data_IF_797050630085
#
_entry.id   IF_797050630085
#
_cell.length_a   1.000
_cell.length_b   1.000
_cell.length_c   1.000
_cell.angle_alpha   90.00
_cell.angle_beta   90.00
_cell.angle_gamma   90.00
#
_symmetry.space_group_name_H-M   'P 1'
#
loop_
_entity.id
_entity.type
_entity.pdbx_description
1 polymer ?
#
# COMPACT_ATOMS: atom_id res chain seq x y z
N UNK A 1 -44.39 -8.09 2.31
CA UNK A 1 -43.32 -8.19 2.36
C UNK A 1 -42.76 -6.89 1.45
N UNK A 2 -41.24 -6.23 1.80
CA UNK A 2 -41.12 -5.82 0.17
C UNK A 2 -40.93 -6.11 -0.54
N UNK A 3 -40.89 -5.41 -1.94
CA UNK A 3 -40.61 -5.71 -3.09
C UNK A 3 -39.63 -5.81 -3.78
N UNK A 4 -38.66 -5.33 -2.80
CA UNK A 4 -37.05 -5.12 -3.06
C UNK A 4 -36.29 -5.30 -2.12
N UNK A 5 -34.59 -5.17 -2.86
CA UNK A 5 -33.46 -5.95 -1.40
C UNK A 5 -33.43 -4.18 -1.15
N UNK A 6 -32.51 -4.21 -0.05
CA UNK A 6 -32.99 -2.80 0.96
C UNK A 6 -31.86 -1.95 0.51
N UNK A 7 -30.63 -2.58 0.41
CA UNK A 7 -29.15 -1.65 -0.20
C UNK A 7 -29.74 -1.09 -1.60
N UNK A 8 -29.68 -1.66 -3.04
CA UNK A 8 -29.95 -1.99 -4.05
C UNK A 8 -31.02 -1.80 -4.97
N UNK A 9 -31.91 -1.97 -3.99
CA UNK A 9 -33.60 -2.00 -4.72
C UNK A 9 -33.80 -3.50 -5.80
N UNK A 10 -32.90 -4.06 -5.56
CA UNK A 10 -33.52 -5.28 -6.45
C UNK A 10 -35.00 -5.79 -6.56
N UNK A 11 -35.24 -6.15 -7.51
CA UNK A 11 -36.60 -6.60 -7.35
C UNK A 11 -36.95 -8.05 -7.19
N UNK A 12 -37.40 -8.78 -6.12
CA UNK A 12 -38.15 -9.85 -5.67
C UNK A 12 -38.88 -10.35 -6.72
N UNK A 13 -39.24 -11.22 -6.77
CA UNK A 13 -40.18 -12.57 -7.10
C UNK A 13 -41.13 -12.42 -6.69
N UNK A 14 -42.36 -12.49 -7.15
CA UNK A 14 -43.30 -12.13 -6.14
C UNK A 14 -43.80 -13.86 -6.29
N UNK A 15 -45.08 -14.46 -4.82
CA UNK A 15 -45.16 -15.64 -4.92
C UNK A 15 -46.19 -16.06 -5.45
N UNK A 16 -46.06 -17.50 -6.03
CA UNK A 16 -46.94 -18.05 -6.80
C UNK A 16 -46.84 -18.54 -8.08
N UNK A 17 -45.23 -18.64 -8.07
CA UNK A 17 -44.27 -19.43 -9.43
C UNK A 17 -43.91 -20.74 -8.60
N UNK A 18 -44.81 -22.10 -8.08
CA UNK A 18 -43.81 -23.05 -7.55
C UNK A 18 -42.56 -22.85 -6.63
N UNK A 19 -43.30 -21.85 -5.63
CA UNK A 19 -41.76 -21.20 -4.80
C UNK A 19 -40.70 -21.18 -4.88
N UNK A 20 -40.35 -21.08 -6.22
CA UNK A 20 -38.72 -20.38 -6.47
C UNK A 20 -38.69 -19.05 -6.66
N UNK A 21 -39.52 -18.08 -5.61
CA UNK A 21 -39.38 -17.26 -5.06
C UNK A 21 -38.17 -17.17 -3.71
N UNK A 22 -38.74 -18.48 -3.04
CA UNK A 22 -38.39 -17.95 -1.90
C UNK A 22 -36.23 -18.53 -1.69
N UNK A 23 -36.04 -19.32 -2.68
CA UNK A 23 -34.47 -19.46 -2.47
C UNK A 23 -33.78 -18.84 -3.59
N UNK A 24 -34.58 -17.76 -4.49
CA UNK A 24 -34.28 -17.11 -5.36
C UNK A 24 -33.82 -15.37 -4.55
N UNK A 25 -34.89 -14.95 -3.71
CA UNK A 25 -35.07 -13.88 -3.17
C UNK A 25 -34.10 -13.79 -2.14
N UNK A 26 -33.73 -15.02 -1.56
CA UNK A 26 -32.77 -15.13 -0.28
C UNK A 26 -31.51 -15.32 -1.17
N UNK A 27 -30.98 -15.48 -2.78
CA UNK A 27 -29.51 -15.64 -3.15
C UNK A 27 -29.70 -14.18 -3.45
N UNK A 28 -31.00 -13.31 -3.77
CA UNK A 28 -30.74 -11.89 -3.85
C UNK A 28 -30.39 -11.11 -3.17
N UNK A 29 -31.34 -11.62 -1.51
CA UNK A 29 -30.47 -11.03 -0.28
C UNK A 29 -29.11 -10.77 0.02
N UNK A 30 -28.43 -11.96 -0.05
CA UNK A 30 -26.68 -12.24 0.14
C UNK A 30 -26.14 -10.90 -1.09
N UNK A 31 -26.78 -11.75 -2.43
CA UNK A 31 -26.41 -10.71 -3.30
C UNK A 31 -26.32 -8.89 -3.36
N UNK A 32 -27.61 -8.45 -2.60
CA UNK A 32 -27.52 -6.94 -2.02
C UNK A 32 -26.50 -6.65 -0.84
N UNK A 33 -25.99 -7.59 -0.04
CA UNK A 33 -25.16 -7.12 0.92
C UNK A 33 -23.77 -7.41 0.32
N UNK A 34 -23.87 -8.37 -0.55
CA UNK A 34 -21.99 -8.59 -0.95
C UNK A 34 -21.62 -8.33 -2.28
N UNK A 35 -22.47 -7.33 -3.58
CA UNK A 35 -21.49 -7.07 -4.42
C UNK A 35 -20.68 -5.73 -4.14
N UNK A 36 -20.91 -5.02 -2.81
CA UNK A 36 -20.13 -3.83 -2.83
C UNK A 36 -20.44 -3.34 -1.06
N UNK A 37 -19.68 -4.56 -0.47
CA UNK A 37 -20.11 -4.54 1.09
C UNK A 37 -19.44 -3.04 1.27
N UNK A 38 -20.16 -2.51 2.39
CA UNK A 38 -20.03 -0.89 3.28
C UNK A 38 -20.39 -1.59 4.19
N UNK A 39 -19.56 -1.86 5.27
CA UNK A 39 -19.85 -2.01 6.98
C UNK A 39 -19.60 -0.53 7.58
N UNK A 40 -20.31 -0.89 8.48
CA UNK A 40 -20.28 0.46 9.78
C UNK A 40 -18.90 0.62 10.24
N UNK A 41 -18.85 -0.45 10.79
CA UNK A 41 -17.55 -0.85 11.52
C UNK A 41 -17.15 -2.30 11.23
N UNK A 42 -15.84 -2.41 11.97
CA UNK A 42 -15.10 -4.03 12.21
C UNK A 42 -14.99 -4.68 13.93
N UNK A 43 -15.00 -3.65 14.43
CA UNK A 43 -14.84 -3.69 16.37
C UNK A 43 -15.70 -4.02 17.34
N UNK A 44 -17.02 -3.69 16.58
CA UNK A 44 -18.22 -4.09 17.73
C UNK A 44 -18.29 -5.47 17.97
N UNK A 45 -18.78 -5.91 19.22
CA UNK A 45 -19.19 -7.29 19.82
C UNK A 45 -20.50 -7.16 19.87
N UNK A 46 -21.31 -5.86 20.48
CA UNK A 46 -22.49 -6.07 20.10
C UNK A 46 -23.80 -5.90 19.35
N UNK A 47 -24.44 -6.37 18.64
CA UNK A 47 -25.80 -5.62 17.78
C UNK A 47 -26.19 -4.77 17.93
N UNK A 48 -26.37 -3.28 17.04
CA UNK A 48 -27.25 -2.03 17.99
C UNK A 48 -28.26 -2.46 18.03
N UNK A 49 -28.87 -1.67 19.57
CA UNK A 49 -30.60 -2.08 19.49
C UNK A 49 -31.36 -1.41 18.68
N UNK A 50 -31.36 -1.02 17.77
CA UNK A 50 -32.38 -0.49 16.71
C UNK A 50 -31.41 -0.71 14.99
N UNK A 51 -31.12 -1.11 14.37
CA UNK A 51 -30.39 -1.43 13.63
C UNK A 51 -31.62 -1.20 12.29
N UNK A 52 -30.99 0.16 11.11
CA UNK A 52 -31.91 -0.10 10.02
C UNK A 52 -31.41 -1.33 8.99
N UNK A 53 -32.70 -1.35 8.30
CA UNK A 53 -32.50 -2.68 6.99
C UNK A 53 -31.20 -2.33 6.45
N UNK A 54 -30.60 -3.42 6.18
CA UNK A 54 -29.30 -3.18 5.05
C UNK A 54 -28.09 -2.56 6.15
N UNK A 55 -28.51 -2.56 7.66
CA UNK A 55 -27.35 -1.80 8.30
C UNK A 55 -25.94 -3.62 7.95
N UNK A 56 -24.92 -3.19 8.53
CA UNK A 56 -23.72 -4.08 7.84
C UNK A 56 -22.69 -4.09 8.82
N UNK A 57 -22.02 -4.59 9.31
CA UNK A 57 -21.12 -5.23 10.55
C UNK A 57 -19.84 -5.94 10.60
N UNK A 58 -19.07 -5.81 10.53
CA UNK A 58 -17.71 -6.98 10.89
C UNK A 58 -17.73 -7.51 12.40
N UNK A 59 -18.54 -8.55 12.36
CA UNK A 59 -18.69 -8.77 13.93
C UNK A 59 -17.11 -9.16 14.44
N UNK A 60 -16.94 -8.36 15.98
CA UNK A 60 -15.48 -8.03 16.57
C UNK A 60 -15.20 -9.67 17.22
N UNK A 61 -14.21 -9.89 17.37
CA UNK A 61 -13.93 -10.86 18.67
C UNK A 61 -14.86 -11.07 19.64
N UNK A 62 -14.85 -11.86 20.55
CA UNK A 62 -15.96 -12.07 21.71
C UNK A 62 -17.41 -11.52 21.50
N UNK A 63 -17.70 -11.34 20.69
CA UNK A 63 -19.57 -10.77 20.04
C UNK A 63 -20.26 -11.72 21.01
N UNK A 64 -20.93 -10.53 21.64
CA UNK A 64 -22.31 -11.37 22.74
C UNK A 64 -23.52 -11.11 21.94
N UNK A 65 -24.61 -11.38 22.27
CA UNK A 65 -26.10 -11.50 22.53
C UNK A 65 -26.26 -12.16 20.81
N UNK A 66 -27.04 -11.76 20.11
CA UNK A 66 -27.50 -12.03 18.72
C UNK A 66 -26.23 -12.78 17.68
N UNK A 67 -24.91 -11.60 18.28
CA UNK A 67 -23.69 -11.86 17.41
C UNK A 67 -22.65 -13.14 17.64
N UNK A 68 -23.37 -13.87 18.39
CA UNK A 68 -22.09 -15.05 19.62
C UNK A 68 -21.76 -15.87 18.95
N UNK A 69 -20.70 -16.22 18.32
CA UNK A 69 -20.09 -17.26 17.49
C UNK A 69 -20.15 -16.44 16.31
N UNK A 70 -20.17 -15.59 15.50
CA UNK A 70 -20.52 -15.04 14.29
C UNK A 70 -18.92 -14.09 14.35
N UNK A 71 -17.87 -14.64 15.12
CA UNK A 71 -16.64 -13.41 15.22
C UNK A 71 -15.43 -13.58 13.58
N UNK A 72 -15.74 -12.24 13.15
CA UNK A 72 -15.44 -12.56 11.94
C UNK A 72 -15.98 -12.19 10.30
N UNK A 73 -17.71 -12.50 10.62
CA UNK A 73 -18.40 -12.72 9.66
C UNK A 73 -18.91 -11.49 9.18
N UNK A 74 -19.49 -11.12 8.85
CA UNK A 74 -20.50 -9.88 7.90
C UNK A 74 -21.84 -10.07 8.79
N UNK A 75 -21.98 -9.44 9.40
CA UNK A 75 -23.36 -9.48 9.91
C UNK A 75 -24.45 -8.26 8.91
N UNK A 76 -25.66 -8.69 8.94
CA UNK A 76 -26.67 -7.98 7.58
C UNK A 76 -27.76 -8.06 8.15
N UNK A 77 -28.10 -6.43 8.94
CA UNK A 77 -29.88 -6.74 9.32
C UNK A 77 -30.56 -6.85 8.35
N UNK A 78 -31.58 -7.72 7.97
CA UNK A 78 -32.46 -7.52 7.20
C UNK A 78 -33.54 -6.97 7.27
N UNK A 79 -33.76 -6.72 8.19
CA UNK A 79 -35.30 -5.75 8.77
C UNK A 79 -35.83 -6.42 9.51
N UNK A 80 -35.90 -7.79 10.25
CA UNK A 80 -35.74 -8.71 11.40
C UNK A 80 -35.22 -9.21 11.45
N UNK A 81 -33.78 -10.03 11.13
CA UNK A 81 -33.02 -10.75 11.96
C UNK A 81 -31.55 -10.40 11.14
N UNK A 82 -30.77 -10.56 12.07
CA UNK A 82 -29.27 -10.64 11.20
C UNK A 82 -28.47 -11.75 11.07
N UNK A 83 -28.60 -11.80 9.19
CA UNK A 83 -27.94 -12.87 8.52
C UNK A 83 -26.39 -12.64 8.47
N UNK A 84 -25.67 -13.45 8.48
CA UNK A 84 -24.01 -13.61 8.27
C UNK A 84 -23.73 -14.43 7.51
N UNK A 85 -22.68 -13.81 6.70
CA UNK A 85 -22.11 -14.35 5.48
C UNK A 85 -20.32 -14.19 6.07
N UNK A 86 -20.25 -15.67 5.63
CA UNK A 86 -18.91 -16.28 5.94
C UNK A 86 -18.19 -15.91 5.13
N UNK A 87 -17.18 -15.09 5.45
CA UNK A 87 -15.75 -14.25 4.57
C UNK A 87 -15.10 -15.60 3.58
N UNK A 88 -14.67 -15.55 2.47
CA UNK A 88 -13.65 -16.20 1.54
C UNK A 88 -12.51 -15.80 1.95
N UNK A 89 -11.01 -16.34 1.44
CA UNK A 89 -10.03 -15.58 1.04
C UNK A 89 -9.86 -14.58 0.51
N UNK A 90 -9.65 -13.01 -0.06
CA UNK A 90 -9.88 -12.24 -0.89
C UNK A 90 -10.84 -11.39 -0.99
N UNK A 91 -12.12 -11.48 -0.26
CA UNK A 91 -13.16 -10.56 0.26
C UNK A 91 -12.82 -9.39 0.40
N UNK A 92 -13.88 -8.54 -0.19
CA UNK A 92 -13.35 -6.99 0.32
C UNK A 92 -14.30 -6.56 1.17
N UNK A 93 -14.37 -5.36 1.52
CA UNK A 93 -15.44 -4.45 2.54
C UNK A 93 -15.01 -3.02 2.57
N UNK A 94 -15.65 -2.00 2.35
CA UNK A 94 -15.21 -1.06 2.98
C UNK A 94 -16.05 -0.28 4.27
N UNK A 95 -15.34 0.12 5.27
CA UNK A 95 -15.19 0.15 6.39
C UNK A 95 -15.40 1.51 6.74
N UNK A 96 -16.78 1.85 6.72
CA UNK A 96 -16.93 3.65 7.12
C UNK A 96 -16.10 4.44 8.20
N UNK A 97 -16.20 3.77 9.84
CA UNK A 97 -15.58 4.49 10.62
C UNK A 97 -14.12 4.33 10.49
N UNK A 98 -13.25 3.66 9.63
CA UNK A 98 -12.36 3.73 9.66
C UNK A 98 -11.49 4.33 8.20
N UNK A 99 -12.70 4.71 7.02
CA UNK A 99 -12.46 4.97 5.60
C UNK A 99 -11.50 4.17 5.23
N UNK A 100 -11.31 3.22 4.77
CA UNK A 100 -10.53 1.86 4.36
C UNK A 100 -11.78 0.49 4.02
N UNK A 101 -10.77 0.38 3.03
CA UNK A 101 -11.03 -0.75 2.35
C UNK A 101 -10.20 -2.57 2.57
N UNK A 102 -11.05 -3.00 3.52
CA UNK A 102 -10.95 -4.10 4.08
C UNK A 102 -10.53 -5.63 3.15
N UNK A 103 -9.82 -5.95 3.88
CA UNK A 103 -9.62 -7.90 3.03
C UNK A 103 -9.24 -8.63 3.86
N UNK A 104 -10.03 -9.64 3.18
CA UNK A 104 -10.02 -10.90 4.47
C UNK A 104 -8.81 -11.71 4.00
N UNK A 105 -8.35 -12.24 4.79
CA UNK A 105 -7.15 -13.15 4.90
C UNK A 105 -7.07 -14.30 5.76
N UNK A 106 -5.50 -14.86 5.80
CA UNK A 106 -5.65 -16.01 6.95
C UNK A 106 -5.03 -15.21 8.18
N UNK A 107 -5.37 -13.73 7.85
CA UNK A 107 -5.05 -12.77 9.63
C UNK A 107 -6.75 -12.59 10.11
N UNK A 108 -7.63 -12.31 9.11
CA UNK A 108 -9.20 -11.75 9.13
C UNK A 108 -9.15 -10.67 8.36
N UNK A 109 -10.09 -9.87 8.57
CA UNK A 109 -10.53 -8.48 8.15
C UNK A 109 -9.30 -7.62 8.57
N UNK A 110 -8.22 -7.54 7.06
CA UNK A 110 -6.88 -6.45 7.46
C UNK A 110 -7.43 -5.19 6.55
N UNK A 111 -6.71 -3.57 6.93
CA UNK A 111 -6.86 -2.54 6.25
C UNK A 111 -5.71 -2.77 5.51
N UNK A 112 -5.61 -1.74 4.38
CA UNK A 112 -4.53 -1.63 3.31
C UNK A 112 -3.01 -0.86 4.41
N UNK A 113 -3.53 -0.12 5.56
CA UNK A 113 -2.56 0.07 6.57
C UNK A 113 -1.32 -1.03 7.33
N UNK A 114 -2.84 -2.30 7.31
CA UNK A 114 -2.25 -3.21 8.24
C UNK A 114 -1.40 -4.13 7.17
N UNK A 115 -1.72 -4.15 6.21
CA UNK A 115 -1.17 -5.14 4.95
C UNK A 115 0.24 -4.41 4.32
N UNK A 116 1.28 -4.89 4.46
CA UNK A 116 2.61 -4.68 3.91
C UNK A 116 2.37 -4.36 2.63
N UNK A 117 2.16 -3.42 1.69
CA UNK A 117 2.93 -3.56 0.18
C UNK A 117 3.88 -3.88 -0.26
N UNK A 118 3.59 -5.05 -0.93
CA UNK A 118 4.62 -5.10 -1.96
C UNK A 118 4.12 -5.34 -3.52
N UNK A 119 4.94 -4.43 -4.14
CA UNK A 119 4.51 -4.03 -5.56
C UNK A 119 5.59 -4.44 -6.45
N UNK A 120 5.95 -4.79 -7.67
CA UNK A 120 7.02 -5.39 -8.45
C UNK A 120 7.30 -3.86 -9.18
N UNK A 121 6.34 -3.32 -9.54
CA UNK A 121 6.90 -1.76 -9.99
C UNK A 121 5.73 -0.68 -9.16
N UNK A 122 6.36 0.58 -8.99
CA UNK A 122 5.84 1.61 -8.12
C UNK A 122 6.02 3.09 -8.79
N UNK A 123 5.31 3.92 -9.46
CA UNK A 123 4.90 5.03 -10.29
C UNK A 123 4.34 5.57 -9.29
N UNK A 124 4.80 6.99 -9.61
CA UNK A 124 4.45 8.11 -8.98
C UNK A 124 4.41 9.28 -10.14
N UNK A 125 2.80 9.27 -10.54
CA UNK A 125 3.39 10.39 -11.74
C UNK A 125 3.69 10.25 -13.19
N UNK A 126 4.49 9.21 -12.88
CA UNK A 126 5.20 8.58 -14.29
C UNK A 126 5.59 6.58 -14.08
N UNK A 127 5.61 6.41 -15.49
CA UNK A 127 5.79 5.05 -15.20
C UNK A 127 7.07 4.52 -14.77
N UNK A 128 6.56 3.39 -13.87
CA UNK A 128 8.24 2.36 -13.60
C UNK A 128 8.36 0.97 -14.27
N UNK A 129 9.52 0.72 -14.50
CA UNK A 129 9.94 -0.02 -15.72
C UNK A 129 10.76 -0.98 -14.73
N UNK A 130 11.31 -2.41 -15.87
CA UNK A 130 11.71 -3.60 -14.82
C UNK A 130 13.40 -3.04 -14.76
N UNK A 131 14.01 -1.92 -14.73
CA UNK A 131 15.11 -1.42 -14.03
C UNK A 131 14.64 -0.11 -13.13
N UNK A 132 14.06 0.81 -13.64
CA UNK A 132 13.59 1.93 -12.30
C UNK A 132 12.32 1.61 -11.81
N UNK A 133 12.49 0.22 -11.20
CA UNK A 133 10.91 -0.57 -10.55
C UNK A 133 10.24 0.86 -9.40
N UNK A 134 11.17 1.55 -8.87
CA UNK A 134 10.07 2.96 -8.12
C UNK A 134 10.68 4.39 -8.96
N UNK A 135 9.63 4.55 -9.49
CA UNK A 135 10.03 5.96 -10.42
C UNK A 135 8.87 7.17 -9.84
N UNK A 136 9.59 8.74 -9.59
CA UNK A 136 8.49 9.33 -9.37
C UNK A 136 8.46 10.37 -10.13
N UNK A 137 7.55 11.52 -10.43
CA UNK A 137 7.91 12.66 -11.15
C UNK A 137 7.19 13.78 -10.49
N UNK A 138 7.79 14.42 -9.84
CA UNK A 138 7.01 15.36 -8.81
C UNK A 138 8.12 16.32 -8.00
N UNK A 139 7.33 17.82 -7.95
CA UNK A 139 8.58 19.07 -7.32
C UNK A 139 9.35 18.64 -6.30
N UNK A 140 8.88 17.81 -5.70
CA UNK A 140 9.63 17.31 -4.32
C UNK A 140 9.28 15.89 -3.89
N UNK A 141 10.24 15.13 -2.54
CA UNK A 141 10.34 13.86 -2.47
C UNK A 141 10.50 14.16 -0.83
N UNK A 142 9.79 14.03 0.22
CA UNK A 142 9.73 13.83 1.69
C UNK A 142 10.09 12.40 2.04
N UNK A 143 11.45 12.71 2.63
CA UNK A 143 11.89 10.89 3.13
C UNK A 143 11.89 11.50 5.20
N UNK A 144 10.93 11.37 5.94
CA UNK A 144 10.85 11.35 7.08
C UNK A 144 11.17 10.46 7.98
N UNK A 145 11.30 10.87 9.55
CA UNK A 145 11.64 9.24 10.28
C UNK A 145 10.48 9.67 10.90
N UNK A 146 10.17 8.21 11.92
CA UNK A 146 9.26 8.21 12.79
C UNK A 146 9.54 7.85 14.23
N UNK A 147 9.91 9.13 15.12
CA UNK A 147 11.21 8.72 15.89
C UNK A 147 12.72 8.88 15.50
N UNK A 148 13.64 7.89 16.15
CA UNK A 148 14.78 8.34 16.82
C UNK A 148 15.93 8.51 15.26
N UNK A 149 15.47 8.42 14.30
CA UNK A 149 16.43 8.60 12.85
C UNK A 149 15.61 7.97 11.82
N UNK A 150 16.40 8.83 10.64
CA UNK A 150 15.84 7.61 9.47
C UNK A 150 17.38 7.41 8.44
N UNK A 151 17.34 6.40 7.54
CA UNK A 151 18.64 5.76 6.94
C UNK A 151 18.37 5.58 5.75
N UNK A 152 18.61 6.09 4.22
CA UNK A 152 18.87 5.23 3.08
C UNK A 152 20.43 4.24 3.18
N UNK A 153 19.69 2.96 3.19
CA UNK A 153 21.06 2.09 2.75
C UNK A 153 20.94 1.47 1.16
N UNK A 154 22.28 2.47 0.68
CA UNK A 154 21.95 1.80 -0.66
C UNK A 154 23.31 0.64 -1.13
N UNK A 155 22.91 -0.73 -1.59
CA UNK A 155 23.48 -1.56 -1.40
C UNK A 155 23.80 -2.05 -3.16
N UNK A 156 25.51 -2.31 -3.21
CA UNK A 156 25.65 -3.08 -4.31
C UNK A 156 26.49 -4.34 -4.42
N UNK A 157 26.04 -5.34 -5.44
CA UNK A 157 25.97 -6.30 -5.82
C UNK A 157 27.71 -6.86 -5.14
N UNK A 158 28.59 -6.49 -5.75
CA UNK A 158 30.17 -6.29 -6.08
C UNK A 158 31.16 -5.44 -5.64
N UNK A 159 32.28 -5.43 -5.61
CA UNK A 159 32.96 -4.53 -5.37
C UNK A 159 33.36 -2.92 -6.32
N UNK A 160 33.29 -4.16 -7.68
CA UNK A 160 33.03 -2.99 -8.77
C UNK A 160 31.68 -2.43 -9.11
N UNK A 161 31.18 -2.51 -8.53
CA UNK A 161 29.27 -2.26 -8.82
C UNK A 161 29.00 -0.81 -8.62
N UNK A 162 27.96 -0.40 -8.88
CA UNK A 162 27.68 0.96 -8.10
C UNK A 162 26.48 0.98 -7.32
N UNK A 163 27.23 2.14 -5.81
CA UNK A 163 25.81 2.01 -5.02
C UNK A 163 25.94 3.70 -5.05
N UNK A 164 25.18 4.53 -5.32
CA UNK A 164 25.48 6.12 -5.45
C UNK A 164 23.84 6.90 -5.36
N UNK A 165 24.39 8.25 -5.53
CA UNK A 165 23.16 8.97 -6.27
C UNK A 165 23.66 10.09 -6.98
N UNK A 166 22.73 9.90 -8.03
CA UNK A 166 23.24 10.37 -9.45
C UNK A 166 22.08 11.76 -10.03
N UNK A 167 22.80 12.58 -10.49
CA UNK A 167 22.20 13.76 -10.31
C UNK A 167 21.69 14.70 -12.01
N UNK A 168 21.10 14.76 -12.73
CA UNK A 168 20.93 14.68 -14.09
C UNK A 168 20.14 15.85 -14.66
N UNK A 169 20.31 16.08 -15.51
CA UNK A 169 19.63 17.08 -16.50
C UNK A 169 18.89 16.53 -18.16
N UNK A 170 17.86 16.30 -18.60
CA UNK A 170 17.31 15.54 -19.49
C UNK A 170 17.86 14.37 -19.99
N UNK A 171 18.33 13.36 -18.42
CA UNK A 171 18.57 11.80 -18.64
C UNK A 171 20.23 12.11 -19.07
N UNK A 172 21.38 13.20 -18.96
CA UNK A 172 22.36 12.81 -18.46
C UNK A 172 22.42 13.47 -17.09
N UNK A 173 23.68 12.61 -17.23
CA UNK A 173 24.33 12.56 -16.08
C UNK A 173 25.40 13.58 -15.68
N UNK A 174 25.59 14.70 -14.40
CA UNK A 174 26.52 16.03 -14.76
C UNK A 174 27.08 15.82 -13.21
N UNK A 175 26.48 15.09 -12.15
CA UNK A 175 27.36 14.59 -11.23
C UNK A 175 26.72 13.35 -10.11
N UNK A 176 27.43 12.64 -9.81
CA UNK A 176 27.62 11.27 -8.92
C UNK A 176 28.15 11.28 -7.85
N UNK A 177 27.66 10.80 -6.71
CA UNK A 177 28.14 10.55 -5.30
C UNK A 177 27.79 9.34 -4.87
N UNK A 178 28.91 8.58 -4.36
CA UNK A 178 28.81 7.19 -3.42
C UNK A 178 30.23 6.18 -3.94
N UNK A 179 29.53 5.07 -3.82
CA UNK A 179 30.58 4.03 -4.22
C UNK A 179 30.09 3.30 -5.69
N UNK A 180 31.00 4.89 -6.82
CA UNK A 180 30.58 4.91 -7.59
C UNK A 180 31.85 3.68 -8.82
N UNK A 181 31.49 2.49 -8.67
CA UNK A 181 32.56 1.05 -9.67
C UNK A 181 33.41 0.87 -8.54
N UNK A 182 33.83 1.49 -7.34
CA UNK A 182 34.74 1.53 -7.02
C UNK A 182 34.84 1.05 -5.05
N UNK A 183 35.04 0.86 -3.99
CA UNK A 183 35.36 0.88 -2.83
C UNK A 183 35.25 2.29 -2.09
N UNK A 184 35.75 3.03 -2.43
CA UNK A 184 36.02 4.56 -1.97
C UNK A 184 35.12 4.99 -2.59
N UNK A 185 34.66 6.03 -1.34
CA UNK A 185 33.47 7.17 -1.55
C UNK A 185 34.09 7.80 -2.27
N UNK A 186 33.38 8.53 -3.60
CA UNK A 186 33.59 9.24 -4.33
C UNK A 186 32.61 9.87 -4.96
N UNK A 187 33.00 11.37 -5.39
CA UNK A 187 32.05 12.58 -5.86
C UNK A 187 32.99 12.44 -7.57
N UNK A 188 32.06 12.62 -8.69
CA UNK A 188 32.59 12.50 -9.92
C UNK A 188 31.70 13.66 -10.67
N UNK A 189 32.21 13.98 -11.87
CA UNK A 189 31.22 14.88 -12.46
C UNK A 189 31.44 14.68 -13.95
N UNK A 190 30.60 15.32 -14.53
CA UNK A 190 30.62 14.94 -16.07
C UNK A 190 29.98 16.11 -16.86
N UNK A 191 30.63 16.49 -17.72
CA UNK A 191 30.11 17.32 -18.70
C UNK A 191 29.22 17.21 -19.95
N UNK A 192 29.12 15.79 -20.19
CA UNK A 192 28.61 15.24 -21.18
C UNK A 192 28.09 13.83 -21.12
N UNK A 193 27.77 13.46 -19.58
CA UNK A 193 27.32 12.29 -19.08
C UNK A 193 27.67 10.85 -19.35
N UNK A 194 29.37 10.68 -19.97
CA UNK A 194 29.87 9.78 -20.53
C UNK A 194 31.09 9.57 -19.86
N UNK A 195 31.90 10.90 -20.09
CA UNK A 195 33.42 10.83 -19.35
C UNK A 195 33.13 11.51 -18.07
N UNK A 196 33.58 10.59 -17.03
CA UNK A 196 33.48 11.14 -15.77
C UNK A 196 35.05 11.28 -15.14
N UNK A 197 35.20 12.72 -14.37
CA UNK A 197 36.07 13.07 -13.72
C UNK A 197 35.81 12.81 -12.08
N UNK A 198 37.38 12.34 -11.22
CA UNK A 198 36.79 12.37 -9.85
C UNK A 198 37.13 13.16 -9.21
N UNK A 199 36.26 14.15 -9.24
CA UNK A 199 36.82 15.58 -8.01
C UNK A 199 37.33 14.89 -7.01
N UNK A 200 36.69 14.37 -6.01
CA UNK A 200 37.15 13.88 -4.36
C UNK A 200 36.79 12.58 -4.97
N UNK A 201 37.96 11.95 -3.67
CA UNK A 201 37.77 10.58 -3.07
C UNK A 201 38.20 10.61 -2.13
N UNK A 202 37.70 9.42 -1.31
CA UNK A 202 38.13 9.40 0.55
C UNK A 202 38.44 7.91 0.39
N UNK A 203 39.10 7.35 0.49
CA UNK A 203 39.93 6.15 0.62
C UNK A 203 39.03 5.19 1.33
N UNK A 204 38.73 4.14 1.75
CA UNK A 204 37.40 3.68 2.36
C UNK A 204 38.59 3.34 3.65
N UNK A 205 40.12 2.73 3.74
CA UNK A 205 40.57 2.27 4.00
C UNK A 205 41.07 3.19 5.69
N UNK A 206 41.09 4.51 5.24
CA UNK A 206 42.00 4.86 6.28
C UNK A 206 41.42 6.35 6.36
N UNK A 207 40.62 7.00 5.27
CA UNK A 207 39.72 8.19 5.46
C UNK A 207 40.70 9.32 4.01
N UNK A 208 41.95 8.81 3.79
CA UNK A 208 42.55 9.73 2.73
C UNK A 208 42.08 9.98 1.91
N UNK A 209 41.93 11.86 1.59
CA UNK A 209 41.47 12.42 0.67
C UNK A 209 42.50 12.62 -0.71
N UNK A 210 42.15 12.37 -1.83
CA UNK A 210 42.59 12.34 -3.42
C UNK A 210 41.44 12.92 -4.10
N UNK A 211 41.92 13.49 -5.69
CA UNK A 211 40.90 13.40 -6.69
C UNK A 211 41.28 14.83 -7.06
N UNK A 212 40.98 15.52 -8.45
CA UNK A 212 41.27 16.58 -9.30
C UNK A 212 41.05 18.01 -8.61
N UNK A 213 40.19 17.33 -7.72
CA UNK A 213 40.04 19.37 -6.74
C UNK A 213 40.51 19.12 -5.77
N UNK A 214 41.46 17.91 -5.29
CA UNK A 214 42.59 18.19 -4.15
C UNK A 214 43.72 18.63 -4.30
N UNK A 215 43.41 19.65 -3.29
CA UNK A 215 45.32 20.59 -3.45
C UNK A 215 46.37 19.77 -2.67
N UNK A 216 47.55 20.01 -2.83
CA UNK A 216 48.46 19.26 -2.07
C UNK A 216 49.25 19.92 -1.24
N UNK A 217 49.49 21.62 -2.03
CA UNK A 217 49.81 22.30 -1.05
C UNK A 217 49.07 24.00 -1.49
N UNK A 218 49.03 25.01 -0.12
CA UNK A 218 48.88 26.36 -0.96
C UNK A 218 49.09 26.92 -2.15
N UNK A 219 49.98 26.48 -2.40
CA UNK A 219 50.32 27.33 -3.80
C UNK A 219 49.92 26.54 -5.25
N UNK A 220 49.14 25.20 -4.73
CA UNK A 220 48.78 24.43 -5.79
C UNK A 220 47.60 24.79 -6.52
N UNK A 221 47.51 25.21 -7.70
CA UNK A 221 46.43 25.55 -8.73
C UNK A 221 45.94 24.73 -9.66
N UNK A 222 45.61 23.11 -9.50
CA UNK A 222 44.71 22.44 -9.78
C UNK A 222 43.44 23.78 -10.46
N UNK A 223 43.08 23.94 -11.27
CA UNK A 223 42.41 24.69 -12.14
C UNK A 223 41.32 24.33 -11.78
#
# INVERSE_FOLDING_TARGET
MPQISAILSLPYIQPGQAQKHVTHNEALKRLDALVQPVVADRDRTSPPATPDAGARHIVAAGAGGDWTGHAGEIAVWDGNAWCFETPLPGWRAHCTAEDEDLRFGTQGWQGRSERGVRAAHLGLNAEADSTDRLTLSAPSTLLNHDGAGHRLKINRAGGGDTASLLFQTGFSGGAEMGLAGEADFSIKTSADGAAWTTALRLRAADGMASGDAVQSDPLDATP
#
